data_IF_452750038676
#
_entry.id   IF_452750038676
#
_cell.length_a   1.000
_cell.length_b   1.000
_cell.length_c   1.000
_cell.angle_alpha   90.00
_cell.angle_beta   90.00
_cell.angle_gamma   90.00
#
_symmetry.space_group_name_H-M   'P 1'
#
loop_
_entity.id
_entity.type
_entity.pdbx_description
1 polymer ?
#
# COMPACT_ATOMS: atom_id res chain seq x y z
N UNK A 1 -7.44 16.22 19.31
CA UNK A 1 -6.60 16.35 17.78
C UNK A 1 -7.82 16.22 16.54
N UNK A 2 -7.52 17.06 15.60
CA UNK A 2 -8.55 16.61 14.56
C UNK A 2 -7.44 15.75 13.42
N UNK A 3 -7.92 14.33 13.29
CA UNK A 3 -7.30 13.35 12.27
C UNK A 3 -7.86 14.24 11.06
N UNK A 4 -6.52 14.71 10.46
CA UNK A 4 -6.41 14.93 9.21
C UNK A 4 -6.43 14.17 7.64
N UNK A 5 -7.63 12.87 7.24
CA UNK A 5 -7.54 12.38 6.36
C UNK A 5 -7.60 12.86 5.37
N UNK A 6 -6.78 13.36 4.99
CA UNK A 6 -6.31 14.15 3.34
C UNK A 6 -6.68 12.89 2.29
N UNK A 7 -8.17 12.71 1.95
CA UNK A 7 -8.17 11.70 1.06
C UNK A 7 -8.14 11.93 -0.15
N UNK A 8 -7.08 11.45 -0.89
CA UNK A 8 -6.15 11.34 -2.17
C UNK A 8 -7.47 11.55 -3.58
N UNK A 9 -7.02 12.16 -3.97
CA UNK A 9 -8.27 12.64 -5.32
C UNK A 9 -7.47 12.13 -6.29
N UNK A 10 -9.01 11.57 -7.56
CA UNK A 10 -8.25 10.79 -8.56
C UNK A 10 -7.12 11.88 -9.46
N UNK A 11 -6.66 10.97 -10.00
CA UNK A 11 -5.74 11.83 -10.85
C UNK A 11 -4.18 12.42 -9.76
N UNK A 12 -4.26 12.54 -8.43
CA UNK A 12 -3.32 12.48 -7.92
C UNK A 12 -2.47 11.33 -7.82
N UNK A 13 -0.72 11.96 -7.66
CA UNK A 13 0.23 11.27 -8.06
C UNK A 13 0.45 10.33 -6.61
N UNK A 14 -0.03 8.42 -6.62
CA UNK A 14 0.30 8.10 -5.45
C UNK A 14 1.61 8.32 -4.33
N UNK A 15 1.27 8.66 -3.26
CA UNK A 15 2.44 8.62 -2.28
C UNK A 15 3.49 7.64 -2.61
N UNK A 16 4.52 7.76 -2.63
CA UNK A 16 5.81 6.62 -2.46
C UNK A 16 5.60 5.81 -1.40
N UNK A 17 5.69 4.45 -0.69
CA UNK A 17 6.03 3.98 0.03
C UNK A 17 7.18 3.01 0.09
N UNK A 18 7.36 2.09 1.45
CA UNK A 18 8.52 1.24 1.42
C UNK A 18 8.39 0.63 2.19
N UNK A 19 7.54 -0.74 2.20
CA UNK A 19 7.51 -1.29 3.27
C UNK A 19 8.03 -2.79 3.08
N UNK A 20 8.29 -3.52 4.57
CA UNK A 20 8.61 -4.78 4.26
C UNK A 20 7.25 -6.36 3.84
N UNK A 21 7.41 -7.42 3.06
CA UNK A 21 7.11 -7.38 3.15
C UNK A 21 6.99 -9.39 2.49
N UNK A 22 5.58 -10.11 3.09
CA UNK A 22 6.01 -11.71 2.88
C UNK A 22 5.22 -12.28 1.60
N UNK A 23 5.69 -12.88 0.90
CA UNK A 23 5.48 -13.44 -0.54
C UNK A 23 5.90 -15.14 -0.02
N UNK A 24 4.51 -15.90 0.30
CA UNK A 24 4.61 -17.37 0.70
C UNK A 24 5.73 -17.34 1.85
N UNK A 25 7.62 -18.03 2.19
CA UNK A 25 8.37 -17.89 3.20
C UNK A 25 9.01 -16.77 3.11
N UNK A 26 8.88 -16.27 1.78
CA UNK A 26 10.10 -14.93 1.35
C UNK A 26 9.75 -13.33 2.02
N UNK A 27 10.61 -13.11 2.95
CA UNK A 27 10.68 -12.01 3.70
C UNK A 27 11.53 -10.79 2.27
N UNK A 28 10.62 -9.73 1.95
CA UNK A 28 11.82 -8.78 1.25
C UNK A 28 10.90 -7.58 1.74
N UNK A 29 11.44 -6.53 0.74
CA UNK A 29 10.86 -4.90 0.87
C UNK A 29 10.10 -4.74 -0.41
N UNK A 30 9.47 -3.99 -0.25
CA UNK A 30 8.54 -3.68 -1.58
C UNK A 30 8.27 -1.80 -1.43
N UNK A 31 8.85 -1.42 -2.69
CA UNK A 31 8.45 -0.62 -2.83
C UNK A 31 7.53 0.60 -4.30
N UNK A 32 6.66 0.71 -3.83
CA UNK A 32 5.85 1.44 -4.62
C UNK A 32 6.04 2.18 -6.32
N UNK A 33 7.12 3.05 -6.31
CA UNK A 33 7.89 3.73 -7.23
C UNK A 33 8.59 2.29 -8.10
N UNK A 34 8.75 1.24 -7.67
CA UNK A 34 9.74 0.40 -9.09
C UNK A 34 8.21 -0.12 -9.56
N UNK A 35 7.22 -0.34 -9.49
CA UNK A 35 6.20 -0.53 -10.13
C UNK A 35 5.90 1.09 -11.48
N UNK A 36 6.17 1.87 -10.71
CA UNK A 36 5.81 2.55 -11.94
C UNK A 36 6.05 2.79 -13.30
N UNK A 37 4.85 2.73 -14.31
CA UNK A 37 5.33 2.50 -16.09
C UNK A 37 5.66 0.84 -16.35
N UNK A 38 5.50 0.51 -15.57
CA UNK A 38 5.89 -1.30 -15.91
C UNK A 38 4.12 -2.01 -15.47
N UNK A 39 3.67 -2.05 -14.47
CA UNK A 39 2.71 -2.58 -14.27
C UNK A 39 1.22 -1.78 -13.32
N UNK A 40 -0.11 -1.63 -13.67
CA UNK A 40 -1.00 -1.36 -12.69
C UNK A 40 -0.73 -1.81 -11.17
N UNK A 41 -0.94 -1.06 -10.27
CA UNK A 41 -0.85 -1.68 -8.81
C UNK A 41 -1.98 -1.50 -8.20
N UNK A 42 -2.99 -2.14 -7.73
CA UNK A 42 -4.18 -2.10 -6.27
C UNK A 42 -3.57 -2.03 -5.02
N UNK A 43 -3.87 -1.65 -4.36
CA UNK A 43 -3.88 -0.91 -2.90
C UNK A 43 -4.56 -1.59 -1.98
N UNK A 44 -5.11 -2.50 -1.44
CA UNK A 44 -5.96 -2.93 -0.17
C UNK A 44 -5.13 -3.12 1.05
N UNK A 45 -5.78 -2.09 1.74
CA UNK A 45 -5.49 -1.94 3.64
C UNK A 45 -7.06 -2.62 4.40
N UNK A 46 -6.73 -3.22 5.12
CA UNK A 46 -6.77 -4.40 5.78
C UNK A 46 -6.35 -4.43 7.42
N UNK A 47 -7.26 -3.73 8.36
CA UNK A 47 -7.26 -4.03 10.07
C UNK A 47 -6.01 -4.56 10.26
N UNK A 48 -6.19 -6.12 10.20
CA UNK A 48 -5.89 -7.01 10.91
C UNK A 48 -6.08 -8.54 11.00
N UNK A 49 -4.93 -9.53 10.75
CA UNK A 49 -5.17 -10.66 10.04
C UNK A 49 -6.14 -11.46 10.99
N UNK A 50 -6.66 -12.56 10.48
CA UNK A 50 -7.53 -13.14 11.82
C UNK A 50 -8.38 -12.77 12.49
N UNK A 51 -9.14 -11.93 12.37
CA UNK A 51 -10.32 -11.11 12.82
C UNK A 51 -12.10 -11.79 12.67
N UNK A 52 -12.59 -12.40 13.57
CA UNK A 52 -14.08 -13.02 12.86
C UNK A 52 -14.54 -11.89 12.15
N UNK A 53 -15.45 -12.31 11.50
CA UNK A 53 -15.86 -11.87 10.75
C UNK A 53 -17.34 -11.60 10.88
#
# INVERSE_FOLDING_TARGET
MKERTYVLQVGTHAPDFDLPAVTGDRRHRVRLSEFRGKKNVVLAFYPLDWTPT
#
